data_IF_429452265160
#
_entry.id   IF_429452265160
#
_cell.length_a   1.000
_cell.length_b   1.000
_cell.length_c   1.000
_cell.angle_alpha   90.00
_cell.angle_beta   90.00
_cell.angle_gamma   90.00
#
_symmetry.space_group_name_H-M   'P 1'
#
loop_
_entity.id
_entity.type
_entity.pdbx_description
1 polymer ?
#
# COMPACT_ATOMS: atom_id res chain seq x y z
N UNK A 1 -20.57 72.76 30.20
CA UNK A 1 -21.90 72.81 29.26
C UNK A 1 -21.46 73.01 28.18
N UNK A 2 -21.29 72.37 27.05
CA UNK A 2 -21.03 72.30 25.44
C UNK A 2 -21.43 71.17 24.85
N UNK A 3 -22.81 71.52 24.10
CA UNK A 3 -23.50 70.80 23.62
C UNK A 3 -22.39 71.21 21.76
N UNK A 4 -22.47 70.02 21.07
CA UNK A 4 -22.29 69.73 19.98
C UNK A 4 -22.78 68.09 19.18
N UNK A 5 -23.63 68.38 17.56
CA UNK A 5 -24.23 68.27 16.85
C UNK A 5 -23.92 66.92 16.72
N UNK A 6 -24.96 66.21 16.83
CA UNK A 6 -25.58 64.63 16.15
C UNK A 6 -25.69 64.92 14.35
N UNK A 7 -24.75 64.37 13.80
CA UNK A 7 -24.65 64.41 12.13
C UNK A 7 -25.27 62.75 12.05
N UNK A 8 -26.04 62.43 11.93
CA UNK A 8 -26.67 60.64 11.21
C UNK A 8 -26.14 60.51 9.72
N UNK A 9 -25.39 59.55 9.85
CA UNK A 9 -25.32 59.06 8.82
C UNK A 9 -25.58 57.49 8.81
N UNK A 10 -26.74 57.38 7.91
CA UNK A 10 -27.77 56.03 7.60
C UNK A 10 -26.64 54.81 7.76
N UNK A 11 -26.58 53.82 8.30
CA UNK A 11 -26.25 52.85 8.41
C UNK A 11 -26.75 51.52 8.11
N UNK A 12 -26.66 50.96 6.91
CA UNK A 12 -27.18 50.32 5.83
C UNK A 12 -27.23 48.84 6.92
N UNK A 13 -28.20 48.26 7.49
CA UNK A 13 -28.66 47.31 7.92
C UNK A 13 -27.49 45.86 7.67
N UNK A 14 -26.36 45.24 8.12
CA UNK A 14 -26.29 44.23 7.88
C UNK A 14 -27.25 43.19 8.70
N UNK A 15 -28.51 42.35 7.86
CA UNK A 15 -28.98 41.45 8.90
C UNK A 15 -28.22 40.35 9.22
N UNK A 16 -28.83 40.04 10.51
CA UNK A 16 -27.79 38.48 10.96
C UNK A 16 -28.59 37.84 9.57
N UNK A 17 -27.67 36.84 9.65
CA UNK A 17 -28.19 35.48 9.01
C UNK A 17 -28.02 34.58 9.85
N UNK A 18 -29.27 34.11 10.40
CA UNK A 18 -29.23 33.00 11.14
C UNK A 18 -27.94 31.78 11.20
N UNK A 19 -27.76 31.38 11.97
CA UNK A 19 -26.52 30.19 12.25
C UNK A 19 -27.39 29.25 12.38
N UNK A 20 -27.88 28.53 10.94
CA UNK A 20 -28.15 27.15 10.65
C UNK A 20 -27.32 26.22 10.98
N UNK A 21 -27.68 25.92 12.53
CA UNK A 21 -27.13 24.06 13.21
C UNK A 21 -26.80 23.11 11.75
N UNK A 22 -25.76 23.28 11.17
CA UNK A 22 -25.14 22.45 10.54
C UNK A 22 -25.02 21.18 11.47
N UNK A 23 -26.10 20.06 11.74
CA UNK A 23 -25.55 18.78 11.84
C UNK A 23 -24.42 18.43 11.14
N UNK A 24 -23.59 17.98 12.35
CA UNK A 24 -22.45 18.21 11.52
C UNK A 24 -22.24 16.02 11.66
N UNK A 25 -22.07 15.98 10.54
CA UNK A 25 -21.98 14.33 10.45
C UNK A 25 -21.29 13.73 11.71
N UNK A 26 -21.76 12.59 12.31
CA UNK A 26 -20.36 12.17 13.89
C UNK A 26 -19.27 11.11 13.22
N UNK A 27 -18.84 11.78 11.69
CA UNK A 27 -17.41 11.00 12.07
C UNK A 27 -16.75 11.86 10.80
N UNK A 28 -15.99 12.93 11.31
CA UNK A 28 -14.58 13.13 10.01
C UNK A 28 -13.94 12.24 10.03
N UNK A 29 -14.66 11.58 8.64
CA UNK A 29 -13.77 10.80 7.96
C UNK A 29 -12.80 11.62 7.68
N UNK A 30 -11.25 10.87 7.14
CA UNK A 30 -10.03 11.62 6.62
C UNK A 30 -11.41 11.53 5.23
N UNK A 31 -11.21 12.99 4.83
CA UNK A 31 -11.71 13.84 3.87
C UNK A 31 -11.37 12.90 2.43
N UNK A 32 -12.25 12.06 1.92
CA UNK A 32 -11.75 11.97 0.30
C UNK A 32 -11.38 12.83 -0.45
N UNK A 33 -10.28 12.04 -1.42
CA UNK A 33 -10.11 13.40 -2.21
C UNK A 33 -10.98 14.51 -2.80
N UNK A 34 -11.91 13.68 -2.98
CA UNK A 34 -13.05 14.55 -3.34
C UNK A 34 -13.78 15.43 -2.33
N UNK A 35 -14.09 15.02 -1.36
CA UNK A 35 -14.18 15.98 -0.05
C UNK A 35 -13.38 17.27 0.14
N UNK A 36 -11.93 16.71 0.02
CA UNK A 36 -10.81 18.19 0.29
C UNK A 36 -10.84 18.86 -0.68
N UNK A 37 -11.17 18.71 -2.42
CA UNK A 37 -11.38 18.87 -3.67
C UNK A 37 -12.44 19.88 -3.62
N UNK A 38 -13.43 20.16 -2.68
CA UNK A 38 -14.35 20.66 -3.03
C UNK A 38 -15.60 20.71 -4.18
N UNK A 39 -15.39 19.28 -4.59
CA UNK A 39 -16.11 18.48 -5.87
C UNK A 39 -15.39 19.86 -7.09
N UNK A 40 -14.38 20.10 -7.35
CA UNK A 40 -13.70 20.91 -8.18
C UNK A 40 -13.71 19.65 -9.05
N UNK A 41 -13.80 19.32 -10.42
CA UNK A 41 -13.51 18.50 -11.33
C UNK A 41 -12.19 17.95 -11.30
N UNK A 42 -11.85 16.42 -10.44
CA UNK A 42 -10.94 15.85 -10.12
C UNK A 42 -10.92 14.97 -11.36
N UNK A 43 -11.11 15.43 -12.62
CA UNK A 43 -10.01 14.80 -13.35
C UNK A 43 -8.64 14.67 -13.91
N UNK A 44 -8.57 12.97 -13.88
CA UNK A 44 -6.69 12.89 -13.77
C UNK A 44 -5.99 13.44 -14.98
N UNK A 45 -5.41 14.04 -14.29
CA UNK A 45 -4.63 15.00 -15.30
C UNK A 45 -3.51 13.89 -16.26
N UNK A 46 -4.44 13.26 -17.44
CA UNK A 46 -3.86 12.30 -18.20
C UNK A 46 -3.75 14.04 -19.45
N UNK A 47 -3.07 14.93 -19.57
CA UNK A 47 -2.71 15.42 -20.91
C UNK A 47 -2.45 13.80 -22.28
N UNK A 48 -3.28 14.04 -22.88
CA UNK A 48 -3.03 12.76 -23.68
C UNK A 48 -1.47 13.40 -24.33
N UNK A 49 -0.91 14.40 -24.59
CA UNK A 49 0.31 14.62 -25.52
C UNK A 49 1.38 13.81 -24.36
N UNK A 50 1.13 13.57 -23.07
CA UNK A 50 2.19 12.92 -21.81
C UNK A 50 2.52 11.79 -22.17
N UNK A 51 3.40 11.38 -22.56
CA UNK A 51 3.69 9.84 -22.15
C UNK A 51 3.91 9.20 -20.77
N UNK A 52 3.31 8.00 -21.40
CA UNK A 52 3.02 7.07 -19.66
C UNK A 52 4.28 7.01 -18.70
N UNK A 53 5.62 7.44 -19.59
CA UNK A 53 6.79 7.42 -18.91
C UNK A 53 6.98 8.27 -18.48
N UNK A 54 6.54 9.81 -19.06
CA UNK A 54 6.87 11.05 -18.60
C UNK A 54 6.06 11.07 -17.13
N UNK A 55 4.69 10.71 -17.46
CA UNK A 55 3.97 10.40 -16.32
C UNK A 55 4.24 9.36 -15.27
N UNK A 56 4.86 8.68 -15.41
CA UNK A 56 5.65 7.81 -14.40
C UNK A 56 7.16 8.36 -13.42
N UNK A 57 7.31 9.35 -14.46
CA UNK A 57 8.80 9.91 -13.59
C UNK A 57 8.02 11.05 -13.03
N UNK A 58 7.44 11.78 -13.35
CA UNK A 58 6.56 12.68 -11.99
C UNK A 58 5.70 12.16 -10.88
N UNK A 59 5.53 10.80 -11.58
CA UNK A 59 5.28 9.62 -10.33
C UNK A 59 6.33 9.34 -9.68
N UNK A 60 7.87 9.42 -9.56
CA UNK A 60 8.71 8.87 -9.22
C UNK A 60 9.07 7.33 -9.14
N UNK A 61 8.40 6.76 -10.14
CA UNK A 61 8.20 5.65 -10.88
C UNK A 61 9.40 4.69 -11.81
N UNK A 62 10.20 5.84 -12.43
CA UNK A 62 11.23 5.81 -13.07
C UNK A 62 12.41 6.11 -12.92
N UNK A 63 13.73 6.07 -12.69
CA UNK A 63 15.12 6.36 -12.66
C UNK A 63 16.11 6.05 -13.78
N UNK A 64 15.80 4.97 -14.37
CA UNK A 64 17.08 4.97 -15.60
C UNK A 64 15.95 3.71 -16.19
N UNK A 65 16.45 4.31 -18.28
CA UNK A 65 15.67 3.70 -19.34
C UNK A 65 16.92 3.66 -19.91
N UNK A 66 16.48 2.48 -20.72
CA UNK A 66 17.20 1.66 -21.84
C UNK A 66 17.60 2.72 -22.71
N UNK A 67 16.54 3.39 -23.45
CA UNK A 67 16.44 3.87 -24.88
C UNK A 67 15.67 4.75 -24.46
N UNK A 68 15.61 6.26 -24.93
CA UNK A 68 14.81 7.28 -25.50
C UNK A 68 13.73 7.27 -26.44
N UNK A 69 13.69 6.22 -27.33
CA UNK A 69 12.46 5.88 -27.70
C UNK A 69 11.18 5.68 -26.88
N UNK A 70 11.48 4.70 -25.92
CA UNK A 70 10.25 4.56 -24.81
C UNK A 70 9.34 5.91 -24.96
N UNK A 71 9.98 7.19 -24.78
CA UNK A 71 8.59 8.03 -24.54
C UNK A 71 8.01 8.51 -25.48
N UNK A 72 8.71 8.06 -26.66
CA UNK A 72 7.99 8.28 -28.15
C UNK A 72 6.49 6.74 -28.14
N UNK A 73 7.19 5.56 -28.14
CA UNK A 73 6.40 4.11 -28.43
C UNK A 73 5.35 4.52 -27.18
N UNK A 74 5.68 4.83 -25.53
CA UNK A 74 4.91 4.38 -24.66
C UNK A 74 3.57 6.23 -24.91
N UNK A 75 3.50 6.86 -25.75
CA UNK A 75 2.39 7.88 -25.48
C UNK A 75 1.21 7.06 -26.10
N UNK A 76 0.30 7.83 -25.04
CA UNK A 76 -1.35 7.24 -24.68
C UNK A 76 -2.29 6.77 -25.91
N UNK A 77 -1.34 7.33 -27.10
CA UNK A 77 -2.30 7.19 -29.02
C UNK A 77 -1.40 6.09 -29.18
N UNK A 78 -0.75 5.96 -29.00
CA UNK A 78 0.48 4.96 -29.59
C UNK A 78 -0.23 3.25 -29.48
N UNK A 79 -0.04 2.57 -30.63
CA UNK A 79 -0.22 1.58 -30.92
C UNK A 79 0.53 0.49 -30.69
N UNK A 80 1.24 0.84 -29.87
CA UNK A 80 2.93 -0.08 -29.67
C UNK A 80 2.03 -0.65 -28.06
N UNK A 81 2.52 -2.00 -28.27
CA UNK A 81 1.62 -2.80 -26.97
C UNK A 81 2.69 -3.69 -26.83
N UNK A 82 3.18 -3.07 -25.22
CA UNK A 82 4.28 -3.89 -24.58
C UNK A 82 3.62 -4.85 -23.95
N UNK A 83 4.25 -6.08 -23.82
CA UNK A 83 4.17 -7.08 -22.97
C UNK A 83 5.10 -7.27 -21.72
N UNK A 84 5.36 -6.72 -20.29
CA UNK A 84 6.14 -6.68 -19.85
C UNK A 84 6.11 -7.72 -18.71
N UNK A 85 7.67 -8.08 -17.91
CA UNK A 85 7.77 -8.86 -16.47
C UNK A 85 8.65 -7.83 -15.86
N UNK A 86 8.20 -8.40 -14.71
CA UNK A 86 9.00 -8.04 -12.91
C UNK A 86 9.67 -9.69 -12.86
N UNK A 87 10.98 -9.85 -12.62
CA UNK A 87 11.27 -11.14 -11.93
C UNK A 87 11.04 -10.89 -10.42
N UNK A 88 11.16 -11.48 -9.18
CA UNK A 88 10.99 -11.89 -8.32
C UNK A 88 11.85 -13.00 -7.54
N UNK A 89 12.45 -13.23 -6.81
CA UNK A 89 13.51 -13.97 -6.46
C UNK A 89 12.88 -14.51 -5.50
N UNK A 90 12.29 -16.06 -4.59
CA UNK A 90 11.90 -16.37 -3.92
C UNK A 90 12.70 -16.03 -2.08
N UNK A 91 12.93 -15.02 -2.21
CA UNK A 91 14.19 -14.78 -1.27
C UNK A 91 13.42 -14.22 0.46
N UNK A 92 11.96 -14.30 0.21
CA UNK A 92 11.04 -14.20 1.44
C UNK A 92 10.09 -14.97 0.61
N UNK A 93 9.44 -15.36 1.91
CA UNK A 93 7.86 -16.03 2.19
C UNK A 93 7.09 -15.09 1.69
N UNK A 94 7.03 -13.66 1.17
CA UNK A 94 6.07 -12.86 0.80
C UNK A 94 6.62 -11.75 -0.03
N UNK A 95 6.18 -10.71 -0.92
CA UNK A 95 6.70 -9.69 -1.02
C UNK A 95 6.27 -8.57 -0.43
N UNK A 96 6.72 -7.59 -0.19
CA UNK A 96 7.01 -6.72 0.79
C UNK A 96 7.07 -5.13 -0.08
N UNK A 97 7.13 -3.64 0.96
CA UNK A 97 6.56 -2.59 0.50
C UNK A 97 7.77 -2.13 -0.92
N UNK A 98 8.87 -2.99 -0.07
CA UNK A 98 9.98 -2.60 -1.25
C UNK A 98 9.75 -2.92 -3.02
N UNK A 99 8.84 -4.13 -2.96
CA UNK A 99 8.46 -4.61 -4.00
C UNK A 99 7.35 -3.56 -4.51
N UNK A 100 7.06 -2.41 -3.88
CA UNK A 100 5.78 -1.76 -4.29
C UNK A 100 6.01 -0.87 -5.79
N UNK A 101 7.01 -0.20 -5.95
CA UNK A 101 7.53 0.53 -6.69
C UNK A 101 7.40 -0.28 -8.67
N UNK A 102 8.56 -1.45 -8.89
CA UNK A 102 7.82 -2.34 -10.03
C UNK A 102 6.61 -3.05 -10.10
N UNK A 103 6.04 -2.99 -8.90
CA UNK A 103 4.50 -3.44 -9.24
C UNK A 103 3.48 -2.56 -10.01
N UNK A 104 4.01 -1.19 -8.58
CA UNK A 104 2.73 0.44 -9.41
C UNK A 104 3.23 0.36 -11.14
N UNK A 105 4.31 0.32 -11.42
CA UNK A 105 4.75 0.30 -12.71
C UNK A 105 4.38 -0.59 -13.74
N UNK A 106 3.87 -1.82 -13.52
CA UNK A 106 3.10 -3.14 -13.72
C UNK A 106 2.25 -2.82 -13.66
N UNK A 107 1.13 -1.91 -13.14
CA UNK A 107 -0.01 -1.76 -13.16
C UNK A 107 -0.56 -0.50 -13.63
N UNK A 108 0.23 0.38 -13.72
CA UNK A 108 -0.08 1.62 -14.75
C UNK A 108 0.47 1.15 -16.24
N UNK A 109 1.28 0.42 -16.49
CA UNK A 109 1.36 -0.17 -18.06
C UNK A 109 0.01 -0.90 -18.52
N UNK A 110 -0.75 -1.89 -17.26
CA UNK A 110 -1.59 -2.70 -17.89
C UNK A 110 -3.23 -2.06 -17.82
N UNK A 111 -2.63 -1.08 -17.47
CA UNK A 111 -4.28 0.14 -17.12
C UNK A 111 -4.19 0.57 -18.05
N UNK A 112 -3.30 0.63 -18.83
CA UNK A 112 -2.86 1.37 -20.19
C UNK A 112 -2.97 0.25 -21.95
N UNK A 113 -3.64 -0.65 -20.90
CA UNK A 113 -3.82 -2.14 -22.10
C UNK A 113 -2.40 -2.74 -22.77
N UNK A 114 -1.23 -2.51 -21.86
CA UNK A 114 -0.03 -3.61 -21.77
C UNK A 114 -0.29 -4.81 -21.32
N UNK A 115 0.62 -5.71 -21.85
CA UNK A 115 -0.02 -7.31 -21.26
C UNK A 115 1.19 -7.49 -19.80
N UNK A 116 1.26 -7.71 -19.26
CA UNK A 116 2.20 -8.29 -17.91
C UNK A 116 2.10 -9.87 -17.69
N UNK A 117 3.46 -10.13 -17.64
CA UNK A 117 3.91 -11.35 -16.73
C UNK A 117 4.83 -11.60 -15.89
N UNK A 118 3.65 -12.91 -14.85
CA UNK A 118 4.26 -13.07 -13.92
C UNK A 118 4.94 -14.00 -13.37
N UNK A 119 6.06 -14.18 -12.81
CA UNK A 119 7.20 -15.01 -12.85
C UNK A 119 7.09 -15.52 -11.33
N UNK A 120 7.90 -16.95 -10.80
CA UNK A 120 6.97 -17.59 -10.11
C UNK A 120 7.94 -18.24 -8.58
N UNK A 121 7.67 -17.94 -7.39
CA UNK A 121 6.99 -18.62 -6.75
C UNK A 121 5.39 -18.60 -6.47
N UNK A 122 4.59 -19.93 -6.77
CA UNK A 122 2.97 -19.83 -6.35
C UNK A 122 2.69 -18.79 -5.37
N UNK A 123 3.03 -18.37 -4.21
CA UNK A 123 2.50 -17.72 -3.34
C UNK A 123 2.76 -16.16 -4.02
N UNK A 124 4.08 -16.30 -4.38
CA UNK A 124 4.59 -14.80 -4.82
C UNK A 124 3.27 -14.32 -6.35
N UNK A 125 3.17 -15.39 -7.03
CA UNK A 125 2.69 -14.76 -7.93
C UNK A 125 0.96 -15.03 -7.63
N UNK A 126 0.55 -15.74 -6.53
CA UNK A 126 -0.84 -15.51 -6.45
C UNK A 126 -1.05 -13.97 -5.80
N UNK A 127 0.29 -13.70 -5.00
CA UNK A 127 0.05 -11.85 -4.51
C UNK A 127 0.26 -10.80 -5.18
N UNK A 128 0.88 -10.97 -6.75
CA UNK A 128 0.88 -9.78 -8.18
C UNK A 128 -0.42 -10.09 -8.37
N UNK A 129 -1.02 -11.48 -8.27
CA UNK A 129 -2.27 -11.63 -9.44
C UNK A 129 -3.18 -10.80 -8.65
N UNK A 130 -3.51 -10.78 -7.26
CA UNK A 130 -4.12 -10.11 -6.34
C UNK A 130 -4.17 -8.87 -6.24
N UNK A 131 -2.55 -8.31 -6.23
CA UNK A 131 -2.23 -6.94 -6.46
C UNK A 131 -2.57 -6.03 -7.75
N UNK A 132 -2.33 -6.89 -9.25
CA UNK A 132 -2.95 -6.45 -9.75
C UNK A 132 -4.57 -6.27 -10.27
N UNK A 133 -5.00 -7.57 -9.82
CA UNK A 133 -6.73 -7.14 -9.72
C UNK A 133 -7.16 -6.27 -9.18
N UNK A 134 -7.07 -5.79 -7.58
CA UNK A 134 -7.13 -5.31 -6.78
C UNK A 134 -6.94 -3.56 -7.17
N UNK A 135 -5.62 -3.36 -8.14
CA UNK A 135 -5.36 -2.22 -8.83
C UNK A 135 -5.98 -1.85 -9.71
N UNK A 136 -6.74 -2.70 -10.28
CA UNK A 136 -7.74 -2.55 -11.89
C UNK A 136 -8.95 -1.55 -10.70
N UNK A 137 -9.40 -2.31 -9.64
CA UNK A 137 -10.85 -2.34 -9.00
C UNK A 137 -10.71 -0.63 -8.48
N UNK A 138 -9.42 -0.92 -7.80
CA UNK A 138 -8.90 0.48 -7.05
C UNK A 138 -8.81 1.96 -8.42
N UNK A 139 -8.32 1.33 -9.11
CA UNK A 139 -8.24 2.29 -10.29
C UNK A 139 -9.88 2.76 -10.82
N UNK A 140 -10.51 2.11 -11.17
CA UNK A 140 -12.25 1.89 -11.72
C UNK A 140 -12.84 2.77 -10.32
N UNK A 141 -12.38 2.80 -9.25
CA UNK A 141 -13.22 3.51 -8.03
C UNK A 141 -12.40 5.10 -8.03
N UNK A 142 -11.41 5.11 -8.32
CA UNK A 142 -10.59 6.88 -8.29
C UNK A 142 -10.68 7.00 -10.04
N UNK A 143 -11.67 6.70 -10.67
CA UNK A 143 -11.74 7.00 -12.02
C UNK A 143 -10.58 7.03 -12.88
N UNK A 144 -9.67 6.27 -12.45
CA UNK A 144 -8.49 6.51 -13.86
C UNK A 144 -8.66 6.47 -15.58
N UNK A 145 -8.06 6.83 -16.39
CA UNK A 145 -8.50 7.56 -17.58
C UNK A 145 -7.59 6.12 -17.65
N UNK A 146 -9.05 4.92 -18.18
CA UNK A 146 -8.38 3.71 -18.66
C UNK A 146 -8.73 3.72 -20.50
N UNK A 147 -8.12 4.52 -21.41
CA UNK A 147 -8.38 5.16 -23.14
C UNK A 147 -7.70 3.47 -23.74
N UNK A 148 -7.47 2.86 -23.01
CA UNK A 148 -7.64 1.07 -23.84
C UNK A 148 -8.20 -0.20 -23.09
N UNK A 149 -8.55 -1.22 -24.05
CA UNK A 149 -8.76 -1.96 -23.15
C UNK A 149 -8.06 -2.65 -22.21
N UNK A 150 -8.22 -3.80 -20.83
CA UNK A 150 -7.26 -3.97 -19.71
C UNK A 150 -6.47 -4.64 -20.48
N UNK A 151 -5.36 -4.88 -20.11
CA UNK A 151 -4.12 -5.77 -20.68
C UNK A 151 -4.40 -7.22 -20.17
N UNK A 152 -3.72 -8.13 -20.71
CA UNK A 152 -4.03 -9.75 -20.41
C UNK A 152 -2.88 -10.02 -19.38
N UNK A 153 -2.97 -10.92 -18.01
CA UNK A 153 -1.85 -11.38 -17.42
C UNK A 153 -1.71 -12.73 -17.83
N UNK A 154 -0.38 -12.85 -17.70
CA UNK A 154 0.04 -14.54 -17.88
C UNK A 154 0.49 -15.06 -16.96
N UNK A 155 0.94 -16.21 -16.28
CA UNK A 155 1.48 -16.55 -15.74
C UNK A 155 2.55 -17.65 -16.34
N UNK A 156 3.73 -17.88 -15.53
CA UNK A 156 5.24 -18.22 -16.48
C UNK A 156 5.81 -18.82 -15.06
N UNK A 157 6.89 -19.91 -14.97
CA UNK A 157 7.58 -20.26 -14.35
C UNK A 157 9.09 -20.74 -14.59
N UNK A 158 10.06 -20.26 -14.55
CA UNK A 158 11.59 -19.63 -15.14
C UNK A 158 11.66 -21.73 -14.62
N UNK A 159 11.33 -22.57 -13.60
CA UNK A 159 11.79 -24.01 -13.39
C UNK A 159 11.49 -24.52 -14.43
N UNK A 160 10.78 -24.28 -15.63
CA UNK A 160 9.55 -25.34 -16.74
C UNK A 160 10.73 -25.01 -17.55
N UNK A 161 11.77 -24.11 -18.01
CA UNK A 161 12.81 -23.99 -19.03
C UNK A 161 14.40 -24.03 -18.02
N UNK A 162 14.44 -23.86 -17.25
CA UNK A 162 15.47 -24.77 -16.77
C UNK A 162 15.74 -26.36 -17.12
N UNK A 163 14.70 -26.83 -16.55
CA UNK A 163 14.80 -28.54 -15.92
C UNK A 163 15.04 -29.13 -17.42
N UNK A 164 15.48 -28.64 -18.77
CA UNK A 164 15.95 -29.24 -19.59
C UNK A 164 17.43 -28.87 -20.04
N UNK A 165 17.90 -27.75 -19.12
CA UNK A 165 18.84 -26.99 -19.86
C UNK A 165 20.15 -27.93 -19.04
N UNK A 166 21.12 -28.49 -19.10
CA UNK A 166 22.23 -28.91 -19.35
C UNK A 166 23.49 -27.64 -19.06
N UNK A 167 23.85 -27.17 -17.61
CA UNK A 167 24.61 -26.23 -17.32
C UNK A 167 26.02 -25.81 -18.55
N UNK A 168 26.70 -27.51 -18.56
CA UNK A 168 27.67 -27.04 -20.35
C UNK A 168 27.10 -26.39 -21.15
N UNK A 169 26.13 -26.94 -21.19
CA UNK A 169 25.67 -26.46 -22.76
C UNK A 169 24.94 -25.02 -22.97
N UNK A 170 24.06 -24.91 -21.67
CA UNK A 170 23.92 -22.80 -20.88
C UNK A 170 25.56 -22.04 -21.48
N UNK A 171 26.60 -22.86 -20.79
CA UNK A 171 28.16 -21.85 -20.55
C UNK A 171 28.45 -21.91 -21.73
N UNK A 172 28.73 -22.76 -22.51
CA UNK A 172 29.12 -22.47 -23.70
C UNK A 172 28.07 -22.06 -24.73
N UNK A 173 26.69 -22.09 -25.11
CA UNK A 173 25.97 -21.32 -25.57
C UNK A 173 25.59 -20.02 -25.10
N UNK A 174 25.28 -19.71 -24.17
CA UNK A 174 24.61 -18.39 -24.18
C UNK A 174 26.05 -17.84 -23.06
N UNK A 175 26.35 -18.47 -21.75
CA UNK A 175 28.09 -17.70 -21.53
C UNK A 175 28.61 -17.12 -22.08
N UNK A 176 29.34 -17.41 -23.42
CA UNK A 176 30.30 -16.66 -24.16
C UNK A 176 29.52 -15.06 -24.60
N UNK A 177 28.24 -14.77 -24.24
CA UNK A 177 27.18 -13.74 -24.72
C UNK A 177 27.78 -12.49 -23.99
N UNK A 178 28.06 -13.32 -22.45
CA UNK A 178 28.05 -12.14 -21.64
C UNK A 178 29.50 -11.54 -20.71
N UNK A 179 29.86 -10.53 -21.07
CA UNK A 179 31.15 -9.73 -20.46
C UNK A 179 31.40 -9.84 -19.34
N UNK A 180 32.74 -10.17 -18.63
CA UNK A 180 33.19 -10.13 -17.45
C UNK A 180 33.42 -8.48 -16.99
N UNK A 181 33.04 -7.89 -15.84
CA UNK A 181 33.98 -6.89 -15.01
C UNK A 181 34.18 -7.56 -14.11
N UNK A 182 35.41 -6.85 -12.96
CA UNK A 182 35.91 -7.77 -11.84
C UNK A 182 34.92 -8.04 -10.78
N UNK A 183 33.57 -8.70 -10.83
CA UNK A 183 32.53 -9.34 -10.01
C UNK A 183 32.67 -10.72 -9.44
N UNK A 184 32.54 -11.15 -8.60
CA UNK A 184 32.58 -11.92 -7.89
C UNK A 184 31.66 -13.26 -9.16
N UNK A 185 32.29 -14.89 -8.74
CA UNK A 185 31.58 -16.34 -9.71
C UNK A 185 30.20 -16.06 -9.36
N UNK A 186 29.98 -16.02 -8.02
CA UNK A 186 28.04 -16.69 -7.75
C UNK A 186 26.99 -14.92 -8.53
N UNK A 187 27.81 -13.84 -8.45
CA UNK A 187 27.11 -12.72 -9.16
C UNK A 187 27.14 -12.52 -10.50
N UNK A 188 28.07 -12.84 -10.82
CA UNK A 188 27.95 -13.59 -12.57
C UNK A 188 27.12 -14.30 -13.09
N UNK A 189 27.17 -15.67 -12.03
CA UNK A 189 26.34 -16.81 -12.76
C UNK A 189 24.93 -16.46 -12.32
N UNK A 190 24.67 -15.26 -11.75
CA UNK A 190 23.16 -14.71 -11.14
C UNK A 190 22.92 -13.62 -12.66
N UNK A 191 23.49 -13.29 -12.92
CA UNK A 191 23.22 -12.51 -13.99
C UNK A 191 23.39 -13.34 -15.40
N UNK A 192 23.77 -14.00 -15.76
CA UNK A 192 23.71 -15.13 -17.08
C UNK A 192 22.03 -15.68 -16.09
N UNK A 193 21.31 -16.16 -15.81
CA UNK A 193 21.12 -16.65 -15.13
C UNK A 193 19.43 -15.75 -15.63
N UNK A 194 19.57 -14.26 -15.08
CA UNK A 194 18.23 -14.06 -15.32
C UNK A 194 18.12 -12.94 -16.75
N UNK A 195 19.13 -12.88 -17.45
CA UNK A 195 19.86 -12.45 -18.56
C UNK A 195 18.47 -13.16 -19.33
N UNK A 196 19.26 -15.16 -19.42
CA UNK A 196 18.76 -16.43 -20.10
C UNK A 196 17.10 -15.70 -19.84
N UNK A 197 16.35 -15.56 -18.62
CA UNK A 197 15.09 -15.88 -17.86
C UNK A 197 14.63 -14.46 -19.15
N UNK A 198 15.19 -13.76 -19.57
CA UNK A 198 14.42 -12.66 -20.10
C UNK A 198 14.48 -13.00 -21.75
N UNK A 199 15.70 -13.67 -22.05
CA UNK A 199 15.55 -13.84 -23.28
C UNK A 199 14.89 -15.11 -23.83
N UNK A 200 14.30 -15.64 -22.78
CA UNK A 200 13.27 -16.85 -22.83
C UNK A 200 11.85 -16.28 -23.41
N UNK A 201 11.63 -15.72 -22.32
CA UNK A 201 10.64 -14.49 -22.23
C UNK A 201 10.46 -14.20 -23.65
N UNK A 202 11.21 -13.12 -24.17
CA UNK A 202 11.20 -12.42 -25.27
C UNK A 202 11.05 -13.67 -26.53
N UNK A 203 11.28 -14.48 -26.61
CA UNK A 203 11.00 -15.45 -28.23
C UNK A 203 9.92 -16.53 -27.56
N UNK A 204 9.86 -17.00 -25.95
CA UNK A 204 8.33 -17.46 -26.42
C UNK A 204 7.27 -17.16 -25.46
N UNK A 205 7.36 -15.76 -25.10
CA UNK A 205 6.11 -14.92 -24.39
C UNK A 205 5.64 -13.70 -25.39
N UNK A 206 6.80 -13.42 -26.19
CA UNK A 206 6.99 -11.95 -26.70
C UNK A 206 7.11 -10.98 -25.40
N UNK A 207 7.49 -11.43 -24.54
CA UNK A 207 8.11 -10.01 -23.62
C UNK A 207 9.16 -9.23 -24.04
N UNK A 208 9.01 -7.91 -24.03
CA UNK A 208 10.00 -6.85 -24.80
C UNK A 208 10.36 -5.43 -23.53
N UNK A 209 9.93 -5.89 -22.46
CA UNK A 209 10.37 -4.92 -21.08
C UNK A 209 10.53 -5.93 -19.85
N UNK A 210 11.56 -5.41 -19.21
CA UNK A 210 11.82 -5.69 -17.76
C UNK A 210 11.60 -4.41 -17.19
N UNK A 211 11.23 -4.58 -15.84
CA UNK A 211 10.92 -3.79 -14.83
C UNK A 211 11.67 -4.05 -13.83
N UNK A 212 12.27 -3.69 -12.81
CA UNK A 212 13.18 -3.92 -11.34
C UNK A 212 13.45 -2.54 -10.93
N UNK A 213 14.58 -3.27 -9.45
CA UNK A 213 14.94 -1.95 -8.59
C UNK A 213 16.02 -1.22 -9.55
N UNK A 214 16.56 -0.24 -9.04
CA UNK A 214 17.62 0.03 -9.74
C UNK A 214 18.74 -0.52 -9.13
N UNK A 215 19.49 -1.32 -8.10
CA UNK A 215 19.89 -2.57 -8.26
C UNK A 215 19.64 -3.76 -9.37
N UNK A 216 18.58 -3.60 -9.91
CA UNK A 216 18.89 -4.82 -10.92
C UNK A 216 19.45 -4.10 -12.73
N UNK A 217 19.60 -3.28 -12.57
CA UNK A 217 19.94 -2.19 -13.72
C UNK A 217 21.30 -3.65 -14.71
N UNK A 218 22.27 -3.77 -14.05
CA UNK A 218 23.28 -4.75 -14.92
C UNK A 218 22.66 -6.00 -15.15
N UNK A 219 21.50 -6.68 -14.07
CA UNK A 219 20.92 -7.82 -14.85
C UNK A 219 20.09 -7.40 -15.72
N UNK A 220 19.47 -6.56 -16.11
CA UNK A 220 18.20 -6.24 -16.98
C UNK A 220 19.21 -5.82 -18.86
N UNK A 221 19.91 -5.26 -18.08
CA UNK A 221 21.08 -4.95 -19.67
C UNK A 221 21.65 -5.96 -20.09
N UNK A 222 22.06 -6.63 -19.15
CA UNK A 222 22.92 -8.10 -19.80
C UNK A 222 21.98 -8.97 -20.58
N UNK A 223 20.55 -8.92 -19.93
CA UNK A 223 19.51 -9.94 -20.65
C UNK A 223 18.95 -9.01 -22.13
N UNK A 224 19.29 -7.78 -22.40
CA UNK A 224 19.00 -6.58 -23.67
C UNK A 224 19.94 -7.04 -24.65
N UNK A 225 21.08 -7.19 -24.05
CA UNK A 225 22.66 -7.41 -24.46
C UNK A 225 22.18 -8.53 -25.12
N UNK A 226 21.90 -10.07 -24.24
CA UNK A 226 21.95 -11.09 -25.21
C UNK A 226 20.59 -11.48 -25.95
N UNK A 227 19.68 -10.60 -25.77
CA UNK A 227 18.68 -10.56 -27.04
C UNK A 227 19.16 -10.38 -28.06
N UNK A 228 19.96 -9.05 -27.85
CA UNK A 228 20.28 -7.81 -29.25
C UNK A 228 20.96 -9.25 -29.90
N UNK A 229 21.84 -10.04 -29.43
CA UNK A 229 23.25 -10.41 -30.17
C UNK A 229 22.40 -11.80 -30.95
N UNK A 230 21.44 -12.73 -30.47
CA UNK A 230 20.51 -13.71 -30.24
C UNK A 230 19.40 -13.77 -31.84
N UNK A 231 18.66 -12.57 -31.16
CA UNK A 231 17.44 -12.34 -31.88
C UNK A 231 17.54 -12.03 -33.31
N UNK A 232 18.31 -12.08 -33.83
CA UNK A 232 18.22 -12.06 -35.37
C UNK A 232 18.40 -13.54 -36.10
N UNK A 233 18.77 -14.51 -34.95
CA UNK A 233 18.65 -15.88 -35.75
C UNK A 233 17.48 -16.52 -35.12
N UNK A 234 16.38 -15.82 -34.63
CA UNK A 234 15.22 -16.63 -34.54
C UNK A 234 13.60 -15.27 -34.91
N UNK A 235 14.44 -14.98 -35.95
CA UNK A 235 13.25 -14.11 -36.86
C UNK A 235 12.01 -12.78 -36.15
N UNK A 236 12.58 -12.58 -34.73
CA UNK A 236 12.18 -11.49 -33.73
C UNK A 236 12.87 -10.10 -34.28
N UNK A 237 11.96 -8.82 -34.29
CA UNK A 237 11.96 -7.15 -34.89
C UNK A 237 11.68 -6.70 -33.71
N UNK A 238 10.88 -6.97 -32.44
CA UNK A 238 10.87 -6.03 -31.12
C UNK A 238 12.07 -5.91 -30.65
N UNK A 239 12.60 -4.45 -29.92
CA UNK A 239 12.99 -4.40 -29.53
C UNK A 239 12.80 -4.98 -28.10
N UNK A 240 14.21 -5.29 -26.84
CA UNK A 240 13.89 -5.38 -25.83
C UNK A 240 14.69 -4.01 -25.33
N UNK A 241 13.71 -3.91 -23.76
CA UNK A 241 13.98 -2.28 -22.91
C UNK A 241 14.37 -2.86 -21.93
N UNK A 242 14.71 -2.20 -21.08
CA UNK A 242 14.56 -2.11 -19.45
C UNK A 242 14.37 -0.69 -18.71
N UNK A 243 13.37 -0.59 -18.01
CA UNK A 243 12.86 0.17 -16.64
C UNK A 243 13.18 -0.16 -15.47
N UNK A 244 13.89 1.05 -14.44
CA UNK A 244 14.73 0.51 -12.99
C UNK A 244 13.71 1.92 -12.50
N UNK A 245 13.03 1.40 -10.94
CA UNK A 245 12.55 1.74 -10.56
C UNK A 245 13.40 2.37 -9.05
N UNK A 246 13.58 3.69 -8.30
CA UNK A 246 14.08 4.30 -7.52
C UNK A 246 14.43 3.51 -5.79
N UNK A 247 15.31 3.44 -5.19
CA UNK A 247 15.40 3.21 -3.69
C UNK A 247 14.64 3.86 -2.94
N UNK A 248 13.45 4.11 -2.39
CA UNK A 248 12.94 5.06 -1.55
C UNK A 248 13.99 4.91 -0.09
N UNK A 249 14.36 5.70 0.58
CA UNK A 249 15.04 5.79 1.48
C UNK A 249 14.66 7.08 2.05
N UNK A 250 14.77 7.13 3.11
CA UNK A 250 14.38 8.13 4.07
C UNK A 250 14.94 9.20 4.13
N UNK A 251 15.11 10.64 4.71
CA UNK A 251 16.12 11.42 4.77
C UNK A 251 17.42 11.13 5.79
N UNK A 252 17.39 9.96 7.06
CA UNK A 252 18.72 8.94 7.75
C UNK A 252 19.35 8.02 6.67
N UNK A 253 18.86 7.87 5.65
CA UNK A 253 19.03 6.89 4.87
C UNK A 253 18.82 5.37 4.65
N UNK A 254 17.81 5.08 5.94
CA UNK A 254 17.07 4.04 6.13
C UNK A 254 16.01 3.17 5.21
N UNK A 255 16.11 2.12 4.71
CA UNK A 255 15.20 1.44 3.40
C UNK A 255 14.29 1.72 3.52
N UNK A 256 12.74 2.43 3.01
CA UNK A 256 11.40 2.00 2.85
C UNK A 256 11.23 0.83 3.08
N UNK A 257 10.26 0.66 4.00
CA UNK A 257 9.44 -1.01 4.14
C UNK A 257 10.35 -1.77 5.18
N UNK A 258 11.26 -1.15 5.40
CA UNK A 258 12.23 -1.92 6.96
C UNK A 258 11.46 -0.94 8.08
N UNK A 259 10.58 -1.54 8.73
CA UNK A 259 10.57 -1.09 9.74
C UNK A 259 11.70 -1.58 10.91
N UNK A 260 11.66 -1.33 12.23
CA UNK A 260 12.53 -2.03 13.17
C UNK A 260 12.60 -3.03 13.76
N UNK A 261 13.56 -4.10 12.43
CA UNK A 261 13.29 -5.46 13.01
C UNK A 261 12.30 -6.14 11.68
N UNK A 262 11.27 -5.95 10.95
CA UNK A 262 10.75 -6.10 9.97
C UNK A 262 10.01 -5.95 9.19
N UNK A 263 9.98 -6.51 8.16
CA UNK A 263 10.07 -6.00 6.52
C UNK A 263 8.34 -5.91 6.44
N UNK A 264 7.43 -4.61 6.18
CA UNK A 264 5.70 -5.17 5.72
C UNK A 264 5.77 -5.56 4.75
N UNK A 265 4.67 -6.80 4.79
CA UNK A 265 4.33 -7.74 3.97
C UNK A 265 2.88 -6.96 3.20
N UNK A 266 2.76 -7.34 1.80
CA UNK A 266 1.50 -7.27 1.34
C UNK A 266 0.51 -8.34 1.61
N UNK A 267 0.98 -9.31 2.20
CA UNK A 267 0.08 -10.69 2.35
C UNK A 267 -0.39 -10.39 3.75
N UNK A 268 -1.91 -10.50 3.66
CA UNK A 268 -2.43 -9.92 4.46
C UNK A 268 -2.38 -10.72 5.96
N UNK A 269 -2.33 -12.14 6.15
CA UNK A 269 -1.54 -12.87 7.56
C UNK A 269 -0.47 -12.72 7.77
N UNK A 270 0.90 -12.32 7.09
CA UNK A 270 1.84 -11.14 7.84
C UNK A 270 2.06 -9.64 7.90
N UNK A 271 0.98 -9.26 7.37
CA UNK A 271 0.63 -7.58 7.85
C UNK A 271 -0.37 -7.16 7.80
N UNK A 272 -1.32 -7.43 8.56
CA UNK A 272 -2.96 -7.18 8.97
C UNK A 272 -3.37 -5.57 8.03
N UNK A 273 -4.75 -5.52 7.67
CA UNK A 273 -4.73 -4.09 7.14
C UNK A 273 -4.90 -3.12 8.04
N UNK A 274 -4.89 -3.53 9.03
CA UNK A 274 -4.87 -2.72 10.66
C UNK A 274 -3.22 -2.25 10.62
N UNK A 275 -2.54 -3.34 10.79
CA UNK A 275 -1.37 -2.60 10.74
C UNK A 275 -0.75 -2.26 10.02
N UNK A 276 -0.66 -2.56 8.33
CA UNK A 276 -0.29 -1.89 7.78
C UNK A 276 -0.95 -0.20 7.05
N UNK A 277 -1.98 0.02 7.56
CA UNK A 277 -2.88 0.99 7.80
C UNK A 277 -1.81 1.99 8.88
N UNK A 278 -1.57 1.66 10.30
CA UNK A 278 -0.74 2.10 11.33
C UNK A 278 1.01 2.37 10.52
N UNK A 279 0.92 1.53 9.70
CA UNK A 279 2.44 1.59 9.29
C UNK A 279 2.42 3.38 8.52
N UNK A 280 1.94 3.29 7.37
CA UNK A 280 1.58 4.35 6.71
C UNK A 280 1.16 6.24 7.18
N UNK A 281 0.56 5.64 8.44
CA UNK A 281 -0.36 6.95 9.30
C UNK A 281 1.14 7.33 10.41
N UNK A 282 2.57 6.23 10.47
CA UNK A 282 3.19 6.68 10.81
C UNK A 282 4.63 6.87 10.53
N UNK A 283 4.22 7.16 8.52
CA UNK A 283 5.53 7.76 8.12
C UNK A 283 6.14 8.68 7.87
N UNK A 284 7.62 9.89 8.38
CA UNK A 284 7.72 10.58 8.49
C UNK A 284 7.26 11.45 7.21
N UNK A 285 7.27 12.77 7.38
CA UNK A 285 6.82 14.06 6.69
C UNK A 285 7.40 14.44 5.57
N UNK A 286 8.97 14.26 5.59
CA UNK A 286 9.69 14.35 4.70
C UNK A 286 9.45 13.46 3.48
N UNK A 287 9.05 11.85 3.53
CA UNK A 287 8.87 10.79 2.58
C UNK A 287 7.33 11.19 2.11
N UNK A 288 6.64 11.17 2.85
CA UNK A 288 4.91 11.30 2.36
C UNK A 288 4.53 11.63 1.04
N UNK A 289 5.07 12.87 0.91
CA UNK A 289 4.45 13.49 -0.57
C UNK A 289 5.36 12.63 -1.89
N UNK A 290 6.29 11.99 -1.66
CA UNK A 290 6.72 11.02 -2.47
C UNK A 290 6.53 9.84 -2.68
N UNK A 291 5.84 9.12 -1.38
CA UNK A 291 5.17 8.10 -1.56
C UNK A 291 3.98 8.09 -1.86
N UNK A 292 2.45 9.33 -1.45
CA UNK A 292 1.54 9.11 -2.83
C UNK A 292 1.46 9.80 -3.93
N UNK A 293 2.69 10.49 -4.28
CA UNK A 293 2.62 10.00 -5.85
C UNK A 293 3.14 8.79 -6.69
N UNK A 294 4.29 7.85 -5.50
CA UNK A 294 4.46 6.88 -6.00
C UNK A 294 3.43 5.21 -5.87
N UNK A 295 2.70 5.70 -5.00
CA UNK A 295 1.75 4.62 -4.12
C UNK A 295 0.24 4.83 -4.34
N UNK A 296 -0.43 5.32 -5.30
CA UNK A 296 -1.64 5.86 -5.29
C UNK A 296 -1.88 6.36 -6.79
N UNK A 297 -3.16 6.57 -7.09
CA UNK A 297 -3.67 6.79 -8.13
C UNK A 297 -4.12 8.20 -8.00
N UNK A 298 -3.93 8.68 -7.04
CA UNK A 298 -4.44 10.52 -6.92
C UNK A 298 -4.01 11.36 -8.25
N UNK A 299 -4.69 12.18 -8.69
CA UNK A 299 -3.92 13.76 -9.11
C UNK A 299 -2.89 14.14 -8.97
N UNK A 300 -1.95 14.37 -9.34
CA UNK A 300 -0.83 15.51 -9.07
C UNK A 300 -1.02 16.42 -8.86
N UNK A 301 -1.92 16.94 -9.45
CA UNK A 301 -2.67 18.44 -9.08
C UNK A 301 -3.07 18.58 -7.56
N UNK A 302 -4.16 17.35 -7.19
CA UNK A 302 -4.71 17.11 -5.74
C UNK A 302 -3.32 17.22 -4.90
N UNK A 303 -2.68 15.95 -5.67
CA UNK A 303 -1.53 16.18 -4.06
C UNK A 303 -0.70 17.20 -3.42
N UNK A 304 0.13 17.94 -4.69
CA UNK A 304 0.31 18.93 -4.72
C UNK A 304 -0.10 20.42 -4.79
N UNK A 305 -1.29 20.82 -5.17
CA UNK A 305 -2.04 21.91 -5.02
C UNK A 305 -2.51 22.14 -3.67
N UNK A 306 -3.27 20.90 -3.38
CA UNK A 306 -4.66 20.52 -2.54
C UNK A 306 -3.82 19.95 -1.35
N UNK A 307 -3.34 18.80 -1.06
CA UNK A 307 -2.87 17.94 0.15
C UNK A 307 -1.72 18.03 0.60
N UNK A 308 -0.72 18.31 0.05
CA UNK A 308 0.37 18.85 0.22
C UNK A 308 -0.06 20.32 1.31
N UNK A 309 -0.10 21.33 0.98
CA UNK A 309 -0.53 22.66 1.10
C UNK A 309 -1.08 22.65 2.70
N UNK A 310 -1.95 22.06 2.24
CA UNK A 310 -2.84 21.46 3.85
C UNK A 310 -2.25 21.22 5.00
N UNK A 311 -0.90 19.81 4.71
CA UNK A 311 -0.70 18.78 5.35
C UNK A 311 0.71 19.87 5.87
N UNK A 312 1.01 20.56 5.05
CA UNK A 312 2.39 21.94 5.40
C UNK A 312 2.02 22.23 6.41
N UNK A 313 0.67 23.24 6.66
CA UNK A 313 -0.32 24.14 7.25
C UNK A 313 -0.29 23.92 8.88
N UNK A 314 -0.26 22.18 8.59
CA UNK A 314 -0.43 21.40 10.07
C UNK A 314 -0.14 20.04 9.82
N UNK A 315 0.88 20.32 10.38
CA UNK A 315 1.73 18.86 10.15
C UNK A 315 1.30 17.77 11.35
N UNK A 316 0.58 18.22 12.10
CA UNK A 316 -0.06 17.40 13.39
C UNK A 316 -1.03 16.56 13.36
N UNK A 317 -2.28 17.33 12.44
CA UNK A 317 -2.98 16.63 11.72
C UNK A 317 -2.79 15.52 10.91
N UNK A 318 -1.11 15.44 10.16
CA UNK A 318 -1.40 14.07 9.44
C UNK A 318 -2.46 13.72 8.40
N UNK A 319 -2.61 14.62 7.93
CA UNK A 319 -3.88 14.29 6.74
C UNK A 319 -2.54 13.88 5.34
N UNK A 320 -1.53 14.23 5.13
CA UNK A 320 -1.11 13.39 4.23
C UNK A 320 -0.70 11.85 4.46
N UNK A 321 -0.14 11.56 5.54
CA UNK A 321 -0.07 10.30 5.97
C UNK A 321 -1.21 9.31 5.89
N UNK A 322 -2.52 9.97 6.68
CA UNK A 322 -3.83 9.27 6.86
C UNK A 322 -4.54 8.94 5.48
N UNK A 323 -4.29 10.05 4.12
CA UNK A 323 -4.82 9.56 2.98
C UNK A 323 -3.96 8.59 2.44
N UNK A 324 -2.85 8.69 2.35
CA UNK A 324 -1.87 7.89 1.61
C UNK A 324 -2.39 6.34 2.39
N UNK A 325 -2.18 6.08 4.00
CA UNK A 325 -2.86 4.85 4.48
C UNK A 325 -3.69 4.67 4.25
N UNK A 326 -5.26 5.25 3.74
CA UNK A 326 -6.34 4.69 2.87
C UNK A 326 -6.20 4.42 1.72
N UNK A 327 -5.26 5.39 0.73
CA UNK A 327 -5.26 4.70 -0.71
C UNK A 327 -4.21 3.55 -0.71
N UNK A 328 -3.21 3.19 0.00
CA UNK A 328 -2.69 2.10 -0.21
C UNK A 328 -3.36 0.93 0.44
N UNK A 329 -3.82 0.72 1.52
CA UNK A 329 -4.61 -0.40 1.68
C UNK A 329 -5.82 -0.66 0.91
N UNK A 330 -6.53 0.57 0.64
CA UNK A 330 -7.69 0.06 -0.78
C UNK A 330 -6.62 -0.65 -1.74
N UNK A 331 -5.31 -0.05 -1.91
CA UNK A 331 -5.09 -0.53 -3.39
C UNK A 331 -4.52 -2.00 -3.03
N UNK A 332 -3.83 -2.46 -1.96
CA UNK A 332 -3.54 -3.67 -1.45
C UNK A 332 -4.53 -4.71 -0.88
N UNK A 333 -5.58 -4.47 -0.19
CA UNK A 333 -6.30 -5.28 0.33
C UNK A 333 -7.42 -4.92 -0.16
N UNK A 334 -7.89 -4.33 -0.85
CA UNK A 334 -9.33 -4.27 -2.11
C UNK A 334 -10.19 -3.15 -1.14
N UNK A 335 -11.14 -1.94 -2.32
CA UNK A 335 -11.32 -1.14 -2.12
C UNK A 335 -12.13 -1.34 -1.08
N UNK A 336 -12.40 -0.46 -0.26
CA UNK A 336 -12.94 0.48 1.02
C UNK A 336 -12.29 -0.50 2.42
N UNK A 337 -11.14 -1.11 2.30
CA UNK A 337 -10.62 -1.55 3.77
C UNK A 337 -10.04 0.18 4.35
N UNK A 338 -9.09 0.55 3.14
CA UNK A 338 -8.80 1.54 3.90
C UNK A 338 -9.64 3.04 4.42
N UNK A 339 -11.35 2.52 4.17
CA UNK A 339 -12.12 3.79 5.09
C UNK A 339 -12.72 2.66 6.21
N UNK A 340 -12.66 1.59 6.28
CA UNK A 340 -12.86 0.79 7.58
C UNK A 340 -11.65 0.63 8.49
N UNK A 341 -10.46 0.78 8.14
CA UNK A 341 -9.35 0.62 8.96
C UNK A 341 -9.06 2.29 9.26
N UNK A 342 -9.72 3.53 8.52
CA UNK A 342 -9.72 4.65 9.04
C UNK A 342 -9.95 4.90 10.59
N UNK A 343 -12.14 4.89 9.87
CA UNK A 343 -12.67 4.48 10.69
C UNK A 343 -12.33 4.06 11.93
N UNK A 344 -12.06 2.54 11.91
CA UNK A 344 -11.42 1.85 13.29
C UNK A 344 -9.90 3.10 13.91
N UNK A 345 -8.90 3.47 13.25
CA UNK A 345 -8.30 4.47 13.82
C UNK A 345 -8.91 5.16 14.36
N UNK A 346 -9.57 5.93 14.09
CA UNK A 346 -10.19 7.23 14.62
C UNK A 346 -11.05 6.78 15.97
N UNK A 347 -11.64 6.00 15.82
CA UNK A 347 -12.14 4.91 16.95
C UNK A 347 -10.77 4.66 18.26
N UNK A 348 -10.28 3.95 18.07
CA UNK A 348 -8.83 3.45 18.51
C UNK A 348 -8.17 4.47 18.89
N UNK A 349 -7.72 5.68 18.22
CA UNK A 349 -7.22 6.71 18.59
C UNK A 349 -7.86 7.99 18.49
N UNK A 350 -8.87 8.40 19.20
CA UNK A 350 -9.23 9.35 18.93
C UNK A 350 -8.58 10.75 18.89
N UNK A 351 -8.50 11.96 18.55
CA UNK A 351 -7.41 13.12 18.47
C UNK A 351 -8.13 14.23 18.91
N UNK A 352 -7.78 15.61 19.04
CA UNK A 352 -8.49 16.58 19.77
C UNK A 352 -9.46 16.89 18.59
N UNK A 353 -8.56 17.22 17.20
CA UNK A 353 -8.81 17.16 15.66
C UNK A 353 -10.00 16.44 15.22
N UNK A 354 -10.11 15.16 15.55
CA UNK A 354 -11.20 13.94 15.34
C UNK A 354 -11.18 13.54 16.38
N UNK A 355 -12.59 14.12 17.17
CA UNK A 355 -13.03 13.14 18.10
C UNK A 355 -14.12 12.26 17.09
N UNK A 356 -13.65 11.20 18.02
CA UNK A 356 -14.73 9.88 17.86
C UNK A 356 -15.60 10.16 18.65
N UNK A 357 -17.01 11.07 18.02
CA UNK A 357 -18.38 11.20 18.48
C UNK A 357 -19.94 10.07 17.98
N UNK A 358 -19.70 9.07 17.27
CA UNK A 358 -19.91 8.29 16.95
C UNK A 358 -20.72 7.63 17.77
N UNK A 359 -22.80 6.42 17.79
CA UNK A 359 -23.10 6.34 18.66
C UNK A 359 -22.14 4.55 18.14
N UNK A 360 -21.22 4.12 19.07
CA UNK A 360 -20.68 3.03 19.07
C UNK A 360 -21.56 1.62 19.64
N UNK A 361 -22.34 1.12 18.58
CA UNK A 361 -22.57 -0.52 18.89
C UNK A 361 -22.18 -1.50 18.30
N UNK A 362 -21.83 -2.05 19.10
CA UNK A 362 -20.66 -3.45 18.83
C UNK A 362 -20.68 -4.35 17.55
N UNK A 363 -22.15 -4.36 17.17
CA UNK A 363 -22.50 -4.76 15.55
C UNK A 363 -21.85 -4.13 14.87
N UNK A 364 -21.55 -2.69 14.89
CA UNK A 364 -21.53 -1.38 13.82
C UNK A 364 -19.97 -1.76 13.79
N UNK A 365 -18.91 -2.07 14.99
CA UNK A 365 -17.99 -2.26 15.11
C UNK A 365 -17.22 -3.58 14.63
N UNK A 366 -18.01 -5.13 14.93
CA UNK A 366 -17.77 -6.14 14.33
C UNK A 366 -17.70 -5.91 12.98
N UNK A 367 -18.61 -5.16 12.39
CA UNK A 367 -18.92 -5.20 10.97
C UNK A 367 -16.91 -4.48 10.30
N UNK A 368 -16.80 -3.09 11.45
CA UNK A 368 -15.61 -2.61 10.55
C UNK A 368 -14.61 -3.82 10.75
N UNK A 369 -14.26 -4.06 11.95
CA UNK A 369 -13.48 -4.82 12.07
C UNK A 369 -12.89 -6.82 11.55
N UNK A 370 -14.27 -6.53 10.70
CA UNK A 370 -13.73 -8.02 9.80
C UNK A 370 -12.70 -8.19 8.85
N UNK A 371 -12.52 -7.00 8.54
CA UNK A 371 -10.91 -7.08 7.88
C UNK A 371 -10.08 -6.42 8.30
N UNK A 372 -10.02 -6.40 9.21
CA UNK A 372 -9.03 -5.37 10.19
C UNK A 372 -7.84 -6.61 10.45
N UNK A 373 -8.05 -7.86 10.24
CA UNK A 373 -7.28 -9.03 10.67
C UNK A 373 -6.72 -8.80 12.02
N UNK A 374 -7.31 -8.30 13.00
CA UNK A 374 -7.05 -8.05 14.40
C UNK A 374 -7.94 -8.28 15.27
N UNK A 375 -9.46 -8.85 14.79
CA UNK A 375 -10.86 -9.19 15.29
C UNK A 375 -10.10 -10.96 15.54
N UNK A 376 -10.48 -11.76 16.28
CA UNK A 376 -10.57 -12.83 16.89
C UNK A 376 -11.90 -13.40 17.55
N UNK A 377 -12.63 -14.30 16.51
CA UNK A 377 -14.02 -14.68 17.14
C UNK A 377 -13.69 -15.91 18.26
N UNK A 378 -14.53 -15.81 18.87
CA UNK A 378 -15.10 -16.89 20.19
C UNK A 378 -16.00 -16.96 20.79
N UNK A 379 -16.36 -18.44 21.33
CA UNK A 379 -17.50 -18.94 21.88
C UNK A 379 -17.86 -18.39 23.18
N UNK A 380 -19.22 -18.14 23.60
CA UNK A 380 -19.21 -17.44 24.87
C UNK A 380 -18.68 -18.82 25.98
N UNK A 381 -18.40 -18.64 26.91
CA UNK A 381 -18.77 -19.98 28.07
C UNK A 381 -20.31 -19.60 28.22
N UNK A 382 -19.68 -21.06 29.25
CA UNK A 382 -21.54 -21.55 29.87
C UNK A 382 -21.26 -20.58 30.92
N UNK A 383 -22.30 -20.20 31.19
CA UNK A 383 -22.30 -19.44 32.26
C UNK A 383 -22.04 -19.63 34.03
N UNK A 384 -21.61 -20.83 34.00
CA UNK A 384 -20.78 -21.60 35.24
C UNK A 384 -19.49 -21.47 34.88
N UNK A 385 -18.58 -20.91 33.65
CA UNK A 385 -17.03 -21.12 33.50
C UNK A 385 -16.84 -19.66 33.58
N UNK A 386 -15.49 -19.78 34.45
CA UNK A 386 -14.83 -18.53 34.79
C UNK A 386 -14.01 -18.95 33.99
N UNK A 387 -14.29 -17.44 32.97
CA UNK A 387 -12.26 -17.09 32.04
C UNK A 387 -11.48 -16.19 32.49
N UNK A 388 -10.38 -16.59 33.21
CA UNK A 388 -9.54 -15.23 32.87
C UNK A 388 -9.54 -14.72 31.99
N UNK A 389 -8.82 -13.82 31.98
CA UNK A 389 -8.44 -12.22 31.40
C UNK A 389 -7.44 -12.51 30.76
N UNK A 390 -6.65 -12.52 31.57
CA UNK A 390 -4.84 -13.27 31.37
C UNK A 390 -4.85 -14.75 30.21
N UNK A 391 -5.84 -15.04 30.27
CA UNK A 391 -5.60 -16.40 29.39
C UNK A 391 -6.18 -16.23 28.07
N UNK A 392 -7.17 -15.57 28.23
CA UNK A 392 -7.85 -15.24 26.84
C UNK A 392 -6.45 -14.03 26.06
N UNK A 393 -6.13 -13.11 26.78
CA UNK A 393 -5.12 -12.53 26.19
C UNK A 393 -3.90 -12.64 26.17
N UNK A 394 -3.59 -14.09 26.59
CA UNK A 394 -2.32 -14.65 26.25
C UNK A 394 -2.38 -15.12 24.72
N UNK A 395 -3.59 -16.03 24.86
CA UNK A 395 -3.64 -17.01 23.34
C UNK A 395 -3.58 -15.99 22.14
N UNK A 396 -4.61 -14.61 22.40
CA UNK A 396 -5.10 -13.62 21.31
C UNK A 396 -3.77 -12.79 21.18
N UNK A 397 -2.80 -12.74 21.57
CA UNK A 397 -1.66 -12.14 21.20
C UNK A 397 -0.34 -12.84 21.27
N UNK A 398 -0.05 -14.20 21.02
CA UNK A 398 0.31 -15.35 21.33
C UNK A 398 1.59 -14.87 22.23
N UNK A 399 1.47 -14.16 23.54
CA UNK A 399 2.39 -14.49 24.64
C UNK A 399 2.06 -15.64 25.61
N UNK A 400 2.92 -16.24 26.03
CA UNK A 400 2.92 -17.11 27.61
C UNK A 400 1.69 -16.07 28.55
N UNK A 401 1.17 -17.03 28.99
CA UNK A 401 0.22 -16.95 30.66
C UNK A 401 1.14 -16.08 31.66
N UNK A 402 2.55 -16.28 31.87
CA UNK A 402 3.12 -15.43 32.08
C UNK A 402 3.83 -14.15 31.93
N UNK A 403 4.08 -14.55 31.31
CA UNK A 403 4.54 -12.44 30.26
C UNK A 403 3.21 -11.88 30.37
N UNK A 404 2.01 -12.25 30.07
CA UNK A 404 1.04 -11.33 30.07
C UNK A 404 0.90 -10.87 31.51
N UNK A 405 0.80 -11.97 32.25
CA UNK A 405 0.66 -11.71 33.81
C UNK A 405 1.54 -10.77 34.28
N UNK A 406 2.87 -10.46 33.53
CA UNK A 406 3.21 -9.53 34.27
C UNK A 406 2.99 -8.15 33.11
N UNK A 407 2.64 -7.76 32.22
CA UNK A 407 2.40 -6.97 31.10
C UNK A 407 1.32 -6.31 32.14
N UNK A 408 0.36 -7.04 32.38
CA UNK A 408 -0.74 -6.64 33.20
C UNK A 408 -0.31 -5.72 34.98
N UNK A 409 0.81 -6.67 35.92
CA UNK A 409 0.84 -6.09 36.72
C UNK A 409 2.10 -4.95 36.42
N UNK A 410 2.87 -4.37 35.25
CA UNK A 410 3.47 -3.41 35.11
C UNK A 410 2.48 -2.63 34.28
N UNK A 411 1.24 -2.17 34.93
CA UNK A 411 0.35 -1.32 33.47
C UNK A 411 0.14 -1.76 32.24
N UNK A 412 0.67 -2.40 31.48
CA UNK A 412 0.75 -2.09 30.59
C UNK A 412 -0.30 -2.68 29.37
N UNK A 413 -1.56 -2.94 30.37
CA UNK A 413 -2.44 -3.87 29.50
C UNK A 413 -4.01 -2.60 29.96
N UNK A 414 -4.49 -2.42 28.85
CA UNK A 414 -6.07 -1.89 29.09
C UNK A 414 -7.01 -2.24 28.27
N UNK A 415 -8.34 -2.19 28.97
CA UNK A 415 -9.55 -2.42 28.67
C UNK A 415 -10.69 -1.50 28.03
N UNK A 416 -11.45 -2.09 27.45
CA UNK A 416 -13.00 -1.11 26.93
C UNK A 416 -12.45 -0.22 26.00
N UNK A 417 -13.37 1.15 26.01
CA UNK A 417 -13.53 2.54 25.14
C UNK A 417 -13.17 3.70 26.07
N UNK A 418 -13.01 3.70 27.33
CA UNK A 418 -12.46 4.43 28.05
C UNK A 418 -11.03 3.95 28.84
N UNK A 419 -10.43 2.51 27.74
CA UNK A 419 -9.24 2.09 28.13
C UNK A 419 -8.79 2.19 29.48
N UNK A 420 -9.42 1.55 30.86
CA UNK A 420 -9.51 1.33 31.86
C UNK A 420 -8.09 0.35 32.18
N UNK A 421 -7.19 0.37 32.78
CA UNK A 421 -6.03 -0.18 32.79
C UNK A 421 -6.32 -1.70 33.77
N UNK A 422 -6.29 -2.39 33.25
CA UNK A 422 -6.37 -3.50 34.08
C UNK A 422 -5.38 -3.91 35.16
N UNK A 423 -5.24 -4.11 36.51
CA UNK A 423 -4.55 -3.93 37.59
C UNK A 423 -4.29 -5.38 38.17
N UNK A 424 -5.43 -6.23 37.59
CA UNK A 424 -5.68 -7.81 38.50
C UNK A 424 -4.91 -9.27 37.37
N UNK A 425 -3.92 -9.86 36.96
CA UNK A 425 -4.40 -10.67 36.40
C UNK A 425 -4.62 -11.74 36.44
N UNK A 426 -5.53 -12.06 37.15
CA UNK A 426 -6.47 -12.79 37.66
C UNK A 426 -7.69 -12.53 38.08
N UNK A 427 -7.97 -11.59 37.42
CA UNK A 427 -9.57 -11.01 37.15
C UNK A 427 -10.05 -11.73 35.72
N UNK A 428 -11.17 -11.64 35.79
CA UNK A 428 -12.29 -12.69 35.03
C UNK A 428 -13.41 -12.26 34.09
N UNK A 429 -13.64 -12.28 33.26
CA UNK A 429 -13.91 -11.73 31.80
C UNK A 429 -15.66 -12.15 32.55
N UNK A 430 -16.22 -10.75 32.93
CA UNK A 430 -17.35 -10.72 33.19
C UNK A 430 -18.47 -10.27 31.85
N UNK A 431 -19.45 -10.97 31.38
CA UNK A 431 -19.68 -11.33 29.90
C UNK A 431 -21.18 -10.44 30.23
N UNK A 432 -21.22 -9.06 30.89
CA UNK A 432 -22.19 -8.02 30.79
C UNK A 432 -21.76 -6.69 30.24
N UNK A 433 -22.86 -5.81 30.10
CA UNK A 433 -22.61 -4.61 29.74
C UNK A 433 -22.02 -3.27 30.02
N UNK A 434 -22.04 -3.81 31.41
CA UNK A 434 -21.39 -2.76 32.54
C UNK A 434 -19.86 -2.91 33.15
N UNK A 435 -19.19 -3.96 32.57
CA UNK A 435 -18.02 -4.33 32.98
C UNK A 435 -17.06 -4.62 31.56
N UNK A 436 -16.40 -4.94 30.68
CA UNK A 436 -15.66 -5.18 30.09
C UNK A 436 -16.09 -5.75 28.40
N UNK A 437 -16.70 -5.60 28.51
CA UNK A 437 -17.89 -6.03 26.73
C UNK A 437 -18.99 -4.68 26.14
N UNK A 438 -18.25 -3.97 25.13
CA UNK A 438 -19.26 -3.06 23.97
C UNK A 438 -20.45 -4.19 23.96
N UNK A 439 -21.39 -3.52 24.03
CA UNK A 439 -22.72 -4.49 24.32
C UNK A 439 -22.90 -6.13 24.61
N UNK A 440 -21.97 -6.42 25.34
CA UNK A 440 -21.95 -8.01 25.83
C UNK A 440 -21.37 -8.54 24.77
N UNK A 441 -20.56 -8.22 23.56
CA UNK A 441 -20.15 -8.82 22.33
C UNK A 441 -18.73 -8.92 22.05
N UNK A 442 -18.21 -7.66 22.36
CA UNK A 442 -17.04 -7.23 22.14
C UNK A 442 -15.96 -6.82 23.07
N UNK A 443 -14.84 -7.81 22.69
CA UNK A 443 -13.58 -7.33 24.09
C UNK A 443 -13.24 -6.63 23.04
N UNK A 444 -12.59 -5.07 23.60
CA UNK A 444 -11.50 -4.27 22.91
C UNK A 444 -10.32 -4.14 23.76
N UNK A 445 -9.24 -4.54 23.63
CA UNK A 445 -8.15 -4.45 24.57
C UNK A 445 -6.54 -4.07 23.92
N UNK A 446 -5.95 -2.70 24.57
CA UNK A 446 -4.32 -2.13 24.24
C UNK A 446 -3.50 -2.98 24.77
N UNK A 447 -2.55 -3.35 24.20
CA UNK A 447 -1.21 -4.02 24.90
C UNK A 447 0.01 -2.62 24.86
N UNK A 448 0.30 -2.29 25.64
CA UNK A 448 1.54 -1.33 25.09
C UNK A 448 0.98 -0.24 25.08
N UNK A 449 1.39 0.67 23.70
CA UNK A 449 0.93 1.89 23.34
C UNK A 449 0.28 1.71 22.04
N UNK A 450 0.18 0.84 21.25
CA UNK A 450 0.03 0.44 20.04
C UNK A 450 -0.73 -0.64 19.10
N UNK A 451 -0.42 -1.59 20.24
CA UNK A 451 -0.80 -2.80 19.80
C UNK A 451 -2.59 -3.19 20.45
N UNK A 452 -3.76 -3.11 19.80
CA UNK A 452 -4.80 -3.74 19.48
C UNK A 452 -5.68 -5.13 19.27
N UNK A 453 -6.09 -5.49 20.27
CA UNK A 453 -6.30 -6.19 19.89
C UNK A 453 -8.42 -6.79 19.98
N UNK A 454 -8.85 -7.80 19.29
CA UNK A 454 -11.01 -7.41 19.39
C UNK A 454 -10.60 -8.66 19.31
N UNK A 455 -11.97 -9.03 20.08
CA UNK A 455 -12.60 -10.39 20.32
C UNK A 455 -14.08 -10.40 20.25
N UNK A 456 -14.96 -10.83 19.11
CA UNK A 456 -15.83 -11.32 19.21
C UNK A 456 -16.20 -12.39 19.95
N UNK A 457 -17.28 -12.29 21.18
CA UNK A 457 -17.77 -13.11 21.55
C UNK A 457 -19.51 -13.47 20.88
N UNK A 458 -19.49 -14.90 20.53
CA UNK A 458 -20.84 -15.31 19.58
C UNK A 458 -21.58 -16.58 20.52
#
# INVERSE_FOLDING_TARGET
MLRTQTRTIPLLRLIRYNSTTVVRDPVTIIPTVYELTQDKDVTPETDPDTSLLEYLQSRHLVESLTDDNLYKLTKRDSDYKFKLYCGADPTAESLHLGNLLPLMVLLHFRMCGNDVVEDNVSKIQNQISTFLSNGIEYAKSRQFPMTQPIGEKFSVNNASWWDGIKMLEFLATYGRHIRLGGIGYNEFTYQILQAYDFWHLYKDHGVNMQVGGNDQWGNITAGIDLISRVKKSFGKEKEAFGVTVPLLTTASGEKFGKSAGNAVFIDSKMTTPYQMYQYFINVPDDIVGTLLKAFTLLPLNVIEGELLPKHTSDPGLRIAQRVLAREVVDLIHGVGVGDEMAYITGFLFPTPDQPFNDNVSADKLIENFKRSGIMFERTKPSPEEEIKLSSVLADITGKSKSEMKRLIKAGGVYLGLDRNQIEDPDDVILFDVDHHLIDGKLLLVRVGKQNYYVVEYK
#
